data_IF_451543653482
#
_entry.id   IF_451543653482
#
_cell.length_a   1.000
_cell.length_b   1.000
_cell.length_c   1.000
_cell.angle_alpha   90.00
_cell.angle_beta   90.00
_cell.angle_gamma   90.00
#
_symmetry.space_group_name_H-M   'P 1'
#
loop_
_entity.id
_entity.type
_entity.pdbx_description
1 polymer ?
#
# COMPACT_ATOMS: atom_id res chain seq x y z
N UNK A 1 2.79 -27.34 -27.48
CA UNK A 1 2.75 -26.32 -26.32
C UNK A 1 1.36 -26.12 -25.89
N UNK A 2 1.28 -26.30 -24.95
CA UNK A 2 0.03 -25.63 -23.87
C UNK A 2 0.32 -24.15 -23.72
N UNK A 3 -0.64 -23.37 -23.88
CA UNK A 3 -0.21 -21.82 -24.08
C UNK A 3 -0.74 -21.31 -22.63
N UNK A 4 -0.48 -20.33 -22.01
CA UNK A 4 -0.89 -19.59 -20.64
C UNK A 4 -2.30 -19.88 -20.44
N UNK A 5 -2.17 -20.36 -19.28
CA UNK A 5 -3.81 -21.06 -19.16
C UNK A 5 -4.70 -19.42 -18.99
N UNK A 6 -6.00 -20.23 -19.13
CA UNK A 6 -7.32 -19.27 -18.96
C UNK A 6 -7.31 -18.38 -17.85
N UNK A 7 -7.31 -17.10 -18.18
CA UNK A 7 -7.17 -16.16 -17.38
C UNK A 7 -8.38 -16.73 -15.84
N UNK A 8 -8.03 -16.78 -14.48
CA UNK A 8 -8.99 -17.03 -13.59
C UNK A 8 -10.02 -15.58 -13.49
N UNK A 9 -11.28 -15.81 -13.19
CA UNK A 9 -12.05 -15.31 -13.01
C UNK A 9 -12.14 -14.55 -11.62
N UNK A 10 -12.37 -13.41 -11.43
CA UNK A 10 -11.78 -12.51 -10.17
C UNK A 10 -12.63 -11.50 -10.21
N UNK A 11 -13.03 -11.12 -8.95
CA UNK A 11 -13.62 -9.76 -8.69
C UNK A 11 -12.46 -8.57 -8.87
N UNK A 12 -12.52 -7.25 -9.95
CA UNK A 12 -11.78 -6.09 -9.80
C UNK A 12 -11.70 -5.50 -8.58
N UNK A 13 -10.92 -5.07 -8.14
CA UNK A 13 -10.42 -4.58 -7.02
C UNK A 13 -9.85 -3.45 -7.92
N UNK A 14 -10.05 -1.95 -6.94
CA UNK A 14 -9.49 -0.59 -7.62
C UNK A 14 -8.31 -0.14 -6.48
N UNK A 15 -7.17 -0.01 -7.15
CA UNK A 15 -6.23 0.35 -6.12
C UNK A 15 -5.49 1.75 -6.67
N UNK A 16 -6.63 3.50 -5.96
CA UNK A 16 -6.13 4.17 -6.84
C UNK A 16 -5.94 4.63 -8.16
N UNK A 17 -6.93 3.84 -8.65
CA UNK A 17 -7.42 4.06 -9.76
C UNK A 17 -6.91 3.18 -10.94
N UNK A 18 -5.98 2.19 -10.47
CA UNK A 18 -5.49 0.95 -11.08
C UNK A 18 -6.17 -0.36 -10.77
N UNK A 19 -7.28 -0.61 -12.18
CA UNK A 19 -7.65 -2.16 -11.86
C UNK A 19 -6.99 -3.63 -11.81
N UNK A 20 -7.23 -4.24 -10.96
CA UNK A 20 -6.42 -5.27 -10.60
C UNK A 20 -7.46 -6.36 -10.44
N UNK A 21 -7.24 -7.54 -11.92
CA UNK A 21 -8.50 -8.58 -11.57
C UNK A 21 -9.41 -8.26 -12.17
N UNK A 22 -10.60 -9.30 -12.76
CA UNK A 22 -11.69 -9.46 -13.65
C UNK A 22 -11.06 -9.17 -15.01
N UNK A 23 -11.48 -8.33 -15.65
CA UNK A 23 -10.80 -8.67 -17.16
C UNK A 23 -9.29 -6.91 -17.70
N UNK A 24 -9.15 -7.13 -16.72
CA UNK A 24 -8.15 -5.83 -16.06
C UNK A 24 -6.71 -6.92 -16.93
N UNK A 25 -5.72 -6.01 -17.22
CA UNK A 25 -4.22 -6.48 -17.72
C UNK A 25 -3.53 -6.77 -16.34
N UNK A 26 -2.65 -7.77 -16.78
CA UNK A 26 -1.88 -8.14 -15.37
C UNK A 26 -1.11 -6.74 -14.91
N UNK A 27 -1.18 -6.32 -13.66
CA UNK A 27 -0.48 -5.23 -13.54
C UNK A 27 0.90 -5.39 -12.82
N UNK A 28 1.84 -4.89 -12.99
CA UNK A 28 2.93 -5.01 -12.66
C UNK A 28 3.23 -3.67 -11.32
N UNK A 29 4.01 -4.35 -10.31
CA UNK A 29 3.92 -3.63 -8.90
C UNK A 29 5.22 -3.60 -8.65
N UNK A 30 6.10 -3.14 -7.78
CA UNK A 30 7.10 -3.14 -7.08
C UNK A 30 7.34 -2.24 -5.53
N UNK A 31 8.27 -2.44 -4.76
CA UNK A 31 8.33 -1.99 -3.59
C UNK A 31 9.56 -1.29 -3.23
N UNK A 32 9.36 -0.24 -2.52
CA UNK A 32 10.98 0.67 -2.41
C UNK A 32 11.82 -0.27 -1.60
N UNK A 33 13.18 0.51 -1.22
CA UNK A 33 13.78 -0.26 -0.71
C UNK A 33 14.28 0.75 0.06
N UNK A 34 14.23 2.30 0.28
CA UNK A 34 14.30 3.10 1.09
C UNK A 34 13.56 2.96 2.52
N UNK A 35 14.52 4.16 3.34
CA UNK A 35 13.69 4.00 4.53
C UNK A 35 12.68 5.22 4.40
N UNK A 36 11.64 4.89 4.59
CA UNK A 36 10.33 5.45 4.32
C UNK A 36 10.19 7.06 5.04
N UNK A 37 10.59 6.94 6.25
CA UNK A 37 10.91 8.50 6.52
C UNK A 37 11.77 9.63 6.37
N UNK A 38 13.12 8.88 5.43
CA UNK A 38 13.67 9.46 4.34
C UNK A 38 12.80 9.45 3.17
N UNK A 39 12.24 10.83 3.07
CA UNK A 39 11.21 11.51 2.24
C UNK A 39 11.57 11.72 0.44
N UNK A 40 12.49 11.78 0.65
CA UNK A 40 13.69 12.84 -0.68
C UNK A 40 13.87 11.30 -1.44
N UNK A 41 14.64 10.86 -0.63
CA UNK A 41 15.02 9.02 -1.06
C UNK A 41 14.18 8.53 -1.30
N UNK A 42 12.89 8.27 -0.95
CA UNK A 42 11.43 7.34 -1.42
C UNK A 42 10.84 7.64 -2.02
N UNK A 43 10.88 9.76 -2.15
CA UNK A 43 9.79 10.10 -3.68
C UNK A 43 10.89 9.87 -4.94
N UNK A 44 12.23 9.70 -4.70
CA UNK A 44 13.27 9.20 -5.61
C UNK A 44 13.10 8.01 -6.37
N UNK A 45 13.10 7.03 -5.63
CA UNK A 45 12.88 5.85 -5.33
C UNK A 45 11.36 5.40 -6.26
N UNK A 46 10.70 5.54 -5.73
CA UNK A 46 8.72 5.68 -6.47
C UNK A 46 8.77 6.08 -7.55
N UNK A 47 9.34 7.43 -8.02
CA UNK A 47 9.44 8.16 -9.56
C UNK A 47 10.63 6.92 -10.34
N UNK A 48 11.02 6.36 -9.80
CA UNK A 48 11.92 5.82 -10.64
C UNK A 48 11.62 4.34 -10.74
N UNK A 49 10.64 3.95 -9.83
CA UNK A 49 10.06 2.44 -9.72
C UNK A 49 8.96 2.60 -11.15
N UNK A 50 8.26 3.86 -11.16
CA UNK A 50 7.30 4.41 -11.77
C UNK A 50 7.58 4.33 -13.28
N UNK A 51 8.38 5.67 -13.49
CA UNK A 51 9.22 5.55 -14.74
C UNK A 51 9.68 4.49 -15.46
N UNK A 52 10.53 3.48 -14.67
CA UNK A 52 10.13 1.87 -15.23
C UNK A 52 9.07 0.85 -15.65
N UNK A 53 8.29 1.57 -15.29
CA UNK A 53 6.63 0.43 -15.79
C UNK A 53 6.12 0.13 -14.32
N UNK A 54 6.74 0.46 -13.21
CA UNK A 54 5.41 0.01 -12.13
C UNK A 54 4.35 0.85 -12.09
N UNK A 55 3.19 0.11 -11.67
CA UNK A 55 2.00 0.79 -12.02
C UNK A 55 1.59 1.27 -10.06
N UNK A 56 1.83 0.34 -9.34
CA UNK A 56 1.92 0.78 -8.39
C UNK A 56 3.44 0.05 -7.23
N UNK A 57 3.01 0.55 -6.42
CA UNK A 57 4.49 0.80 -5.58
C UNK A 57 4.33 1.22 -3.93
N UNK A 58 4.85 -0.24 -3.60
CA UNK A 58 4.57 -0.28 -2.16
C UNK A 58 5.90 0.27 -1.31
N UNK A 59 5.65 0.65 0.14
CA UNK A 59 6.38 1.44 0.93
C UNK A 59 6.17 0.71 2.66
N UNK A 60 7.11 0.38 2.95
CA UNK A 60 7.21 0.15 4.25
C UNK A 60 6.74 0.82 5.24
N UNK A 61 5.67 0.97 6.24
CA UNK A 61 5.25 1.43 7.20
C UNK A 61 4.96 0.73 8.71
N UNK A 62 6.13 1.43 9.26
CA UNK A 62 6.81 0.04 10.50
C UNK A 62 7.07 0.97 11.75
N UNK A 63 6.84 2.36 11.66
CA UNK A 63 7.36 2.98 13.16
C UNK A 63 6.91 4.64 12.94
N UNK A 64 6.77 5.45 13.51
CA UNK A 64 5.70 6.75 13.86
C UNK A 64 6.48 7.39 12.57
N UNK A 65 7.38 7.61 12.38
CA UNK A 65 8.63 8.35 11.24
C UNK A 65 8.21 7.84 9.99
N UNK A 66 7.89 6.48 9.51
CA UNK A 66 7.19 6.52 8.57
C UNK A 66 6.39 6.92 8.29
N UNK A 67 4.91 6.64 8.69
CA UNK A 67 3.60 7.11 8.98
C UNK A 67 3.80 8.67 8.84
N UNK A 68 4.76 9.26 9.33
CA UNK A 68 3.85 10.80 9.32
C UNK A 68 4.64 10.86 7.98
N UNK A 69 6.02 10.42 7.39
CA UNK A 69 6.11 10.67 6.08
C UNK A 69 5.59 10.30 4.59
N UNK A 70 4.57 9.09 4.66
CA UNK A 70 3.57 9.17 3.62
C UNK A 70 3.10 9.90 3.27
N UNK A 71 2.17 10.68 4.16
CA UNK A 71 1.50 12.04 3.08
C UNK A 71 2.05 12.89 2.80
N UNK A 72 3.43 13.04 2.79
CA UNK A 72 4.45 14.16 2.48
C UNK A 72 4.84 13.65 1.01
N UNK A 73 5.31 12.34 0.95
CA UNK A 73 5.49 11.63 -0.01
C UNK A 73 4.57 11.52 -1.29
N UNK A 74 3.28 11.50 -0.99
CA UNK A 74 1.81 11.58 -2.32
C UNK A 74 1.74 12.96 -2.41
N UNK A 75 2.17 13.92 -1.42
CA UNK A 75 2.25 15.51 -1.93
C UNK A 75 3.38 15.53 -2.72
N UNK A 76 4.06 15.04 -2.71
CA UNK A 76 5.44 15.44 -3.02
C UNK A 76 5.67 14.73 -5.03
N UNK A 77 5.02 13.57 -5.16
CA UNK A 77 4.79 13.12 -5.88
C UNK A 77 3.88 13.49 -6.83
N UNK A 78 2.61 13.88 -6.04
CA UNK A 78 1.51 14.80 -6.89
C UNK A 78 1.71 15.86 -7.39
N UNK A 79 2.78 16.60 -6.93
CA UNK A 79 3.19 18.17 -7.30
C UNK A 79 4.44 17.89 -8.55
N UNK A 80 4.97 16.25 -8.63
CA UNK A 80 5.69 16.09 -9.72
C UNK A 80 4.53 15.50 -10.84
N UNK A 81 3.40 15.77 -11.24
CA UNK A 81 2.50 15.16 -11.91
C UNK A 81 2.53 13.41 -11.91
N UNK A 82 3.19 12.61 -11.12
CA UNK A 82 2.88 11.35 -10.50
C UNK A 82 2.25 10.85 -9.81
N UNK A 83 1.01 10.13 -10.21
CA UNK A 83 -0.10 9.64 -9.36
C UNK A 83 -0.16 8.28 -9.42
N UNK A 84 1.26 7.81 -9.25
CA UNK A 84 1.34 6.37 -9.28
C UNK A 84 0.40 5.54 -7.56
N UNK A 85 -0.28 4.92 -7.46
CA UNK A 85 -0.30 4.33 -6.04
C UNK A 85 0.34 3.92 -5.12
N UNK A 86 0.26 4.53 -3.70
CA UNK A 86 1.04 3.66 -3.03
C UNK A 86 0.22 2.84 -2.29
N UNK A 87 1.26 1.50 -1.65
CA UNK A 87 0.62 0.62 -0.94
C UNK A 87 1.03 0.61 0.36
N UNK A 88 0.51 0.92 2.06
CA UNK A 88 1.27 0.53 2.62
C UNK A 88 1.58 -1.00 3.26
N UNK A 89 2.80 -1.48 3.71
CA UNK A 89 3.35 -2.78 4.04
C UNK A 89 3.04 -2.28 5.68
N UNK A 90 2.45 -3.53 6.33
CA UNK A 90 2.13 -3.38 7.99
C UNK A 90 2.55 -4.21 8.42
N UNK A 91 3.28 -4.42 9.66
CA UNK A 91 3.38 -5.21 10.11
C UNK A 91 3.93 -5.31 11.84
N UNK A 92 3.08 -5.71 12.13
CA UNK A 92 3.71 -5.89 13.87
C UNK A 92 2.44 -5.07 14.38
N UNK A 93 2.96 -3.58 14.46
CA UNK A 93 2.30 -2.25 15.28
C UNK A 93 1.26 -1.36 13.61
N UNK A 94 0.81 -2.31 12.81
CA UNK A 94 0.17 -1.52 11.61
C UNK A 94 -1.58 -0.72 12.54
N UNK A 95 -2.13 -1.54 13.19
CA UNK A 95 -3.22 -1.56 13.56
C UNK A 95 -2.92 0.02 14.54
N UNK A 96 -1.86 0.26 15.36
CA UNK A 96 -1.65 1.40 16.15
C UNK A 96 -1.57 2.67 14.85
N UNK A 97 -0.23 2.17 14.04
CA UNK A 97 -0.04 3.07 13.62
C UNK A 97 -1.19 3.86 12.47
N UNK A 98 -1.91 2.92 12.06
CA UNK A 98 -3.34 3.51 11.04
C UNK A 98 -4.18 4.45 11.95
N UNK A 99 -4.54 3.76 13.09
CA UNK A 99 -5.25 4.42 14.44
C UNK A 99 -4.36 5.75 14.66
N UNK A 100 -3.33 6.01 14.68
CA UNK A 100 -2.37 7.04 15.07
C UNK A 100 -2.55 8.11 14.64
N UNK A 101 -2.54 7.90 12.94
CA UNK A 101 -1.78 8.51 11.90
C UNK A 101 -2.88 8.55 10.48
N UNK A 102 -4.32 8.99 11.02
CA UNK A 102 -5.38 9.30 9.96
C UNK A 102 -5.05 9.87 8.59
N UNK A 103 -3.37 10.61 8.40
CA UNK A 103 -3.40 11.43 7.37
C UNK A 103 -2.42 9.89 6.60
N UNK A 104 -1.73 9.48 6.80
CA UNK A 104 -1.15 8.21 6.46
C UNK A 104 -2.50 7.49 6.01
N UNK A 105 -3.00 6.98 6.79
CA UNK A 105 -4.36 6.18 6.54
C UNK A 105 -5.42 6.30 5.41
N UNK A 106 -5.51 8.01 5.27
CA UNK A 106 -6.29 8.47 4.08
C UNK A 106 -4.81 8.64 2.71
N UNK A 107 -3.85 8.81 2.61
CA UNK A 107 -2.90 8.98 1.55
C UNK A 107 -2.88 7.56 1.06
N UNK A 108 -2.60 6.56 1.83
CA UNK A 108 -2.40 5.05 1.32
C UNK A 108 -3.50 5.12 0.39
N UNK A 109 -3.27 4.44 -0.95
CA UNK A 109 -4.21 3.46 -1.97
C UNK A 109 -4.48 2.35 -1.64
N UNK A 110 -3.66 1.33 -0.62
CA UNK A 110 -4.10 0.16 -0.01
C UNK A 110 -3.63 -0.15 1.23
N UNK A 111 -3.80 -1.25 2.09
CA UNK A 111 -3.14 -1.80 2.94
C UNK A 111 -2.67 -2.98 2.68
N UNK A 112 -2.03 -3.30 2.94
CA UNK A 112 -0.82 -4.72 2.75
C UNK A 112 -1.10 -5.04 4.84
N UNK A 113 -1.71 -6.01 4.66
CA UNK A 113 -2.11 -6.83 6.26
C UNK A 113 -1.10 -8.46 6.10
N UNK A 114 -0.66 -8.60 7.12
CA UNK A 114 0.49 -9.81 6.79
C UNK A 114 -0.94 -10.44 8.33
N UNK A 115 -1.28 -11.28 8.37
CA UNK A 115 -2.05 -11.93 9.37
C UNK A 115 -1.64 -12.48 10.36
N UNK A 116 -0.14 -12.74 10.08
CA UNK A 116 0.96 -13.77 10.60
C UNK A 116 1.75 -12.82 11.76
N UNK A 117 1.77 -11.48 11.24
CA UNK A 117 2.56 -10.33 11.92
C UNK A 117 1.34 -9.65 12.43
N UNK A 118 -0.03 -9.52 13.03
CA UNK A 118 -0.70 -9.03 13.45
C UNK A 118 -1.00 -9.21 14.86
N UNK A 119 -0.08 -9.78 15.71
CA UNK A 119 -0.11 -10.33 17.36
C UNK A 119 -0.29 -11.71 17.20
N UNK A 120 -0.54 -12.15 19.11
CA UNK A 120 -0.34 -13.22 18.76
C UNK A 120 -1.91 -13.92 19.58
N UNK A 121 -2.57 -14.66 19.92
CA UNK A 121 -3.48 -15.38 20.48
C UNK A 121 -4.68 -14.43 20.34
N UNK A 122 -5.35 -14.08 21.32
CA UNK A 122 -7.09 -13.54 21.39
C UNK A 122 -6.19 -11.67 21.00
N UNK A 123 -5.04 -11.32 20.79
CA UNK A 123 -4.52 -10.16 20.71
C UNK A 123 -4.90 -9.66 19.14
N UNK A 124 -4.30 -10.96 18.09
CA UNK A 124 -4.06 -11.00 16.68
C UNK A 124 -5.44 -10.60 16.14
N UNK A 125 -7.00 -11.40 16.23
CA UNK A 125 -8.44 -10.98 15.69
C UNK A 125 -8.89 -9.98 16.33
N UNK A 126 -8.15 -9.57 17.69
CA UNK A 126 -8.96 -8.01 17.56
C UNK A 126 -7.76 -7.01 16.65
N UNK A 127 -6.13 -7.00 17.19
CA UNK A 127 -5.35 -6.26 15.78
C UNK A 127 -6.37 -6.16 14.40
N UNK A 128 -6.22 -7.38 13.88
CA UNK A 128 -7.08 -7.55 12.55
C UNK A 128 -8.13 -6.62 11.89
N UNK A 129 -9.47 -7.11 12.76
CA UNK A 129 -10.59 -6.52 12.95
C UNK A 129 -10.36 -5.16 12.87
N UNK A 130 -9.20 -4.40 13.96
CA UNK A 130 -9.20 -3.19 13.89
C UNK A 130 -8.40 -2.14 12.64
N UNK A 131 -7.78 -3.15 11.91
CA UNK A 131 -7.12 -2.87 10.44
C UNK A 131 -8.22 -2.93 9.44
N UNK A 132 -9.22 -3.99 9.91
CA UNK A 132 -10.15 -4.01 8.48
C UNK A 132 -11.31 -2.86 8.70
N UNK A 133 -12.14 -2.84 10.30
CA UNK A 133 -12.49 -1.31 10.13
C UNK A 133 -11.83 0.05 10.01
N UNK A 134 -10.55 0.11 10.11
CA UNK A 134 -9.85 1.63 9.14
C UNK A 134 -10.10 1.09 7.69
N UNK A 135 -9.94 -0.09 7.28
CA UNK A 135 -9.79 -0.16 5.71
C UNK A 135 -10.91 0.60 5.00
N UNK A 136 -12.17 -0.29 5.68
CA UNK A 136 -13.58 -0.09 5.62
C UNK A 136 -14.08 1.50 5.94
N UNK A 137 -13.28 2.15 7.08
CA UNK A 137 -13.55 3.77 7.53
C UNK A 137 -12.95 4.64 6.25
N UNK A 138 -11.65 4.24 5.22
CA UNK A 138 -10.87 5.01 4.77
C UNK A 138 -11.34 4.63 3.31
N UNK A 139 -12.40 3.49 3.21
CA UNK A 139 -12.56 3.30 1.94
C UNK A 139 -11.43 2.20 0.85
N UNK A 140 -10.50 1.72 1.75
CA UNK A 140 -9.22 1.43 0.78
C UNK A 140 -9.13 -0.40 1.06
N UNK A 141 -8.49 -0.86 -0.10
CA UNK A 141 -8.49 -1.92 -0.36
C UNK A 141 -7.72 -2.72 0.04
#
# INVERSE_FOLDING_TARGET
>A
MSGPDIRRKSVAVDVGGVKIGGSGPIVVQSMTNTDTADIEATVSQVTALHRAGSEIVRVTVDRDEAAMAVPHIVERLSKQGINVPLVGDFHYIGHTLLTKFPDCASSLAKYRINPGNVGFKAKRDIQFSTLIDLALKHDKP
#
